data_IF_457234258519
#
_entry.id   IF_457234258519
#
_cell.length_a   1.000
_cell.length_b   1.000
_cell.length_c   1.000
_cell.angle_alpha   90.00
_cell.angle_beta   90.00
_cell.angle_gamma   90.00
#
_symmetry.space_group_name_H-M   'P 1'
#
loop_
_entity.id
_entity.type
_entity.pdbx_description
1 polymer ?
#
# COMPACT_ATOMS: atom_id res chain seq x y z
N UNK A 1 -15.83 -4.96 -13.12
CA UNK A 1 -14.72 -5.54 -12.66
C UNK A 1 -14.11 -5.21 -11.40
N UNK A 2 -14.01 -6.65 -11.26
CA UNK A 2 -13.72 -6.88 -9.98
C UNK A 2 -12.32 -6.76 -9.85
N UNK A 3 -11.98 -5.77 -8.69
CA UNK A 3 -10.50 -5.96 -7.98
C UNK A 3 -11.14 -6.56 -7.00
N UNK A 4 -9.81 -7.85 -6.80
CA UNK A 4 -9.35 -8.53 -5.88
C UNK A 4 -10.03 -8.40 -4.07
N UNK A 5 -11.05 -8.59 -4.13
CA UNK A 5 -11.12 -8.48 -2.09
C UNK A 5 -10.79 -9.73 -1.43
N UNK A 6 -9.15 -9.82 -0.76
CA UNK A 6 -8.81 -10.73 -0.20
C UNK A 6 -9.54 -11.05 0.95
N UNK A 7 -10.10 -12.48 1.54
CA UNK A 7 -10.46 -12.66 2.34
C UNK A 7 -9.23 -13.11 3.40
N UNK A 8 -9.34 -12.56 4.50
CA UNK A 8 -7.98 -12.83 5.47
C UNK A 8 -8.07 -14.44 6.76
N UNK A 9 -7.11 -15.35 6.51
CA UNK A 9 -7.77 -16.86 7.28
C UNK A 9 -7.13 -15.87 8.60
N UNK A 10 -7.10 -15.25 9.04
CA UNK A 10 -7.15 -14.61 10.60
C UNK A 10 -7.54 -13.10 10.50
N UNK A 11 -7.74 -13.09 11.94
CA UNK A 11 -8.04 -11.49 12.59
C UNK A 11 -6.88 -10.86 11.96
N UNK A 12 -6.49 -9.66 11.47
CA UNK A 12 -5.69 -8.49 11.86
C UNK A 12 -6.01 -7.14 12.00
N UNK A 13 -5.29 -6.91 13.64
CA UNK A 13 -5.45 -6.11 14.69
C UNK A 13 -4.77 -4.42 13.58
N UNK A 14 -6.23 -3.75 13.39
CA UNK A 14 -5.56 -2.63 13.37
C UNK A 14 -6.16 -1.18 13.47
N UNK A 15 -5.24 -0.51 14.40
CA UNK A 15 -6.09 1.13 15.16
C UNK A 15 -7.03 0.69 16.07
N UNK A 16 -6.80 -0.24 16.73
CA UNK A 16 -7.98 -0.98 18.19
C UNK A 16 -9.19 -1.76 17.73
N UNK A 17 -9.17 -2.42 16.18
CA UNK A 17 -10.00 -3.13 15.51
C UNK A 17 -9.94 -4.05 14.73
N UNK A 18 -10.22 -5.44 14.98
CA UNK A 18 -10.37 -6.30 13.93
C UNK A 18 -10.63 -6.24 12.63
N UNK A 19 -9.95 -6.95 11.36
CA UNK A 19 -10.76 -6.64 9.96
C UNK A 19 -10.25 -8.20 9.66
N UNK A 20 -10.92 -8.69 8.61
CA UNK A 20 -10.95 -9.93 8.17
C UNK A 20 -11.08 -9.93 6.51
N UNK A 21 -10.92 -8.87 6.32
CA UNK A 21 -10.95 -8.61 4.62
C UNK A 21 -9.80 -7.32 4.39
N UNK A 22 -9.46 -7.87 3.33
CA UNK A 22 -8.17 -6.47 2.40
C UNK A 22 -9.00 -6.24 1.16
N UNK A 23 -8.33 -5.14 0.30
CA UNK A 23 -8.58 -5.01 -1.00
C UNK A 23 -7.62 -3.99 -1.47
N UNK A 24 -6.85 -4.52 -2.30
CA UNK A 24 -6.19 -4.26 -3.04
C UNK A 24 -6.65 -3.09 -4.71
N UNK A 25 -6.91 -1.86 -4.03
CA UNK A 25 -6.94 -0.99 -5.82
C UNK A 25 -5.53 -0.80 -6.37
N UNK A 26 -5.42 -0.60 -7.48
CA UNK A 26 -4.79 -0.19 -8.55
C UNK A 26 -3.76 0.82 -7.87
N UNK A 27 -3.90 1.75 -7.45
CA UNK A 27 -2.71 2.90 -6.60
C UNK A 27 -1.71 2.43 -5.66
N UNK A 28 -1.77 1.02 -5.79
CA UNK A 28 -0.17 0.91 -4.79
C UNK A 28 -0.76 0.88 -3.32
N UNK A 29 -1.97 0.96 -3.05
CA UNK A 29 -2.74 0.61 -1.60
C UNK A 29 -3.06 -0.60 -1.29
N UNK A 30 -3.74 -0.57 -0.13
CA UNK A 30 -4.22 -1.44 0.60
C UNK A 30 -5.39 -1.09 1.43
N UNK A 31 -6.34 -1.68 1.21
CA UNK A 31 -7.88 -0.77 1.80
C UNK A 31 -8.16 -2.05 2.79
N UNK A 32 -8.64 -1.52 3.89
CA UNK A 32 -9.06 -2.49 5.15
C UNK A 32 -10.59 -2.83 5.44
N UNK A 33 -11.02 -3.66 5.75
CA UNK A 33 -12.76 -4.11 5.91
C UNK A 33 -13.55 -3.47 5.25
N UNK A 34 -12.85 -2.94 4.14
CA UNK A 34 -14.40 -2.02 3.03
C UNK A 34 -13.06 -2.42 1.53
N UNK A 35 -14.21 -2.22 0.87
CA UNK A 35 -14.17 -2.19 -0.64
C UNK A 35 -14.41 -0.51 -0.80
N UNK A 36 -13.85 0.06 -1.63
CA UNK A 36 -13.16 1.01 -2.04
C UNK A 36 -13.05 1.05 -3.43
N UNK A 37 -13.92 0.65 -4.66
CA UNK A 37 -13.86 0.96 -6.14
C UNK A 37 -14.60 2.18 -6.27
N UNK A 38 -13.51 2.36 -7.03
CA UNK A 38 -14.30 3.94 -7.51
C UNK A 38 -13.07 4.77 -8.59
N UNK A 39 -13.00 4.69 -9.50
CA UNK A 39 -12.13 5.60 -10.74
C UNK A 39 -11.69 7.34 -10.33
N UNK A 40 -12.51 7.12 -9.08
CA UNK A 40 -12.27 9.15 -7.98
C UNK A 40 -11.93 8.20 -6.74
N UNK A 41 -10.73 7.49 -6.66
CA UNK A 41 -10.11 6.98 -5.20
C UNK A 41 -9.35 8.33 -4.61
N UNK A 42 -9.12 9.33 -5.02
CA UNK A 42 -8.43 10.63 -5.22
C UNK A 42 -8.98 11.12 -3.93
N UNK A 43 -10.48 11.40 -3.77
CA UNK A 43 -10.99 11.96 -2.43
C UNK A 43 -10.55 10.81 -1.61
N UNK A 44 -11.20 9.54 -1.28
CA UNK A 44 -11.17 8.83 -0.26
C UNK A 44 -9.38 8.99 0.12
N UNK A 45 -8.33 8.77 -1.04
CA UNK A 45 -7.12 9.06 0.22
C UNK A 45 -6.32 10.56 0.36
N UNK A 46 -7.09 11.78 -0.36
CA UNK A 46 -6.93 13.17 0.07
C UNK A 46 -7.93 13.47 1.15
N UNK A 47 -9.09 12.94 1.67
CA UNK A 47 -10.01 13.62 2.05
C UNK A 47 -10.46 13.22 3.72
N UNK A 48 -10.65 13.59 5.29
CA UNK A 48 -11.00 13.12 6.68
C UNK A 48 -10.10 11.56 5.89
N UNK A 49 -9.06 11.62 6.44
CA UNK A 49 -7.75 9.99 6.92
C UNK A 49 -8.56 9.21 6.36
N UNK A 50 -8.90 9.10 4.87
CA UNK A 50 -8.78 7.98 4.18
C UNK A 50 -10.60 7.70 3.60
N UNK A 51 -11.36 8.79 3.85
CA UNK A 51 -12.90 9.03 4.04
C UNK A 51 -13.35 7.76 4.92
N UNK A 52 -13.06 7.80 6.33
CA UNK A 52 -13.44 6.97 7.17
C UNK A 52 -12.84 5.16 6.45
N UNK A 53 -12.06 4.82 5.64
CA UNK A 53 -11.47 3.47 5.28
C UNK A 53 -10.11 3.84 5.79
N UNK A 54 -9.83 2.69 6.85
CA UNK A 54 -8.30 2.47 7.14
C UNK A 54 -7.55 1.92 5.44
N UNK A 55 -6.37 2.24 5.85
CA UNK A 55 -5.56 2.50 3.96
C UNK A 55 -3.84 2.02 5.19
N UNK A 56 -3.73 0.97 3.97
CA UNK A 56 -2.03 0.82 3.85
C UNK A 56 -1.59 1.64 2.52
N UNK A 57 -1.01 2.47 2.84
CA UNK A 57 0.25 2.95 1.58
C UNK A 57 1.79 2.52 1.13
N UNK A 58 1.90 1.32 1.23
CA UNK A 58 2.94 0.80 0.80
C UNK A 58 4.12 1.62 0.10
N UNK A 59 3.35 2.17 -1.17
CA UNK A 59 4.21 3.40 -2.23
C UNK A 59 2.46 3.93 -3.08
N UNK A 60 1.81 4.80 -2.54
CA UNK A 60 0.99 5.33 -2.99
C UNK A 60 1.04 6.39 -4.66
N UNK A 61 0.95 5.79 -5.79
CA UNK A 61 0.71 6.50 -6.88
C UNK A 61 -0.51 5.06 -8.21
N UNK A 62 -0.46 5.75 -9.35
CA UNK A 62 -1.18 5.74 -9.96
C UNK A 62 -0.65 4.59 -11.17
N UNK A 63 -0.55 3.06 -11.54
CA UNK A 63 -0.27 2.04 -11.56
C UNK A 63 -1.36 1.74 -12.50
N UNK A 64 -0.40 0.26 -13.40
CA UNK A 64 -1.03 0.07 -14.60
C UNK A 64 -0.26 -1.53 -14.48
N UNK A 65 -1.35 -2.14 -13.33
CA UNK A 65 -0.76 -3.74 -13.08
C UNK A 65 -1.17 -4.37 -13.95
N UNK A 66 -1.71 -4.12 -15.09
CA UNK A 66 -2.45 -4.70 -16.62
C UNK A 66 -1.49 -4.63 -17.62
N UNK A 67 -0.46 -3.66 -17.65
CA UNK A 67 0.38 -3.25 -18.88
C UNK A 67 1.86 -3.49 -18.66
N UNK A 68 2.00 -4.47 -17.20
CA UNK A 68 3.26 -5.22 -17.22
C UNK A 68 3.19 -6.94 -18.03
N UNK A 69 4.12 -6.30 -18.70
CA UNK A 69 4.09 -7.72 -19.85
C UNK A 69 4.98 -9.02 -19.36
N UNK A 70 5.23 -9.01 -18.29
CA UNK A 70 5.66 -9.76 -17.45
C UNK A 70 5.77 -9.98 -15.70
N UNK A 71 4.94 -8.77 -15.04
CA UNK A 71 4.73 -8.35 -13.75
C UNK A 71 3.36 -8.51 -13.19
N UNK A 72 2.94 -7.97 -12.53
CA UNK A 72 1.64 -7.89 -11.81
C UNK A 72 1.33 -7.62 -10.62
N UNK A 73 0.55 -7.58 -10.00
CA UNK A 73 0.16 -7.33 -8.42
C UNK A 73 -0.30 -8.93 -7.97
N UNK A 74 0.69 -9.30 -7.06
CA UNK A 74 0.10 -11.03 -6.32
C UNK A 74 -0.02 -11.19 -4.46
N UNK A 75 -0.99 -11.59 -4.18
CA UNK A 75 -1.15 -12.08 -3.18
C UNK A 75 -0.89 -13.50 -2.22
N UNK A 76 -0.69 -13.74 -1.39
CA UNK A 76 0.12 -14.66 -0.93
C UNK A 76 -0.23 -14.67 0.43
N UNK A 77 -1.45 -15.69 0.68
CA UNK A 77 -1.87 -15.80 2.41
C UNK A 77 -1.12 -17.34 2.80
N UNK A 78 -0.73 -17.10 4.21
CA UNK A 78 -0.09 -18.34 4.72
C UNK A 78 -1.36 -17.39 5.96
N UNK A 79 -0.67 -18.83 7.17
CA UNK A 79 -1.53 -18.60 8.75
C UNK A 79 -1.74 -17.93 9.32
N UNK A 80 -0.14 -17.18 9.44
CA UNK A 80 -0.26 -15.69 10.33
C UNK A 80 0.17 -14.28 9.36
N UNK A 81 -0.30 -14.52 8.16
CA UNK A 81 0.32 -13.57 7.22
C UNK A 81 -0.16 -12.97 5.99
N UNK A 82 -0.58 -12.13 5.54
CA UNK A 82 -0.48 -11.90 4.48
C UNK A 82 -0.01 -10.92 3.82
N UNK A 83 0.66 -11.56 2.02
CA UNK A 83 2.11 -10.96 1.58
C UNK A 83 1.16 -10.46 0.50
N UNK A 84 1.28 -9.07 -0.26
CA UNK A 84 0.79 -8.62 -1.52
C UNK A 84 1.83 -7.56 -2.08
N UNK A 85 2.24 -8.37 -3.07
CA UNK A 85 3.26 -7.78 -4.26
C UNK A 85 3.19 -7.33 -5.32
N UNK A 86 3.57 -6.28 -5.40
CA UNK A 86 3.76 -5.17 -6.78
C UNK A 86 4.60 -6.21 -7.50
N UNK A 87 4.66 -6.64 -8.44
CA UNK A 87 6.25 -7.21 -9.42
C UNK A 87 5.70 -6.26 -10.75
N UNK A 88 6.97 -5.52 -10.72
CA UNK A 88 7.04 -5.41 -12.07
C UNK A 88 6.27 -4.29 -13.01
N UNK A 89 5.35 -3.49 -11.84
CA UNK A 89 4.25 -2.48 -12.55
C UNK A 89 4.49 -1.16 -12.62
N UNK A 90 4.10 -1.02 -13.93
CA UNK A 90 4.45 0.08 -14.63
C UNK A 90 3.72 1.18 -14.11
N UNK A 91 3.57 2.54 -13.95
CA UNK A 91 3.03 3.38 -13.75
C UNK A 91 2.45 4.27 -14.70
N UNK A 92 1.08 4.72 -14.83
CA UNK A 92 0.09 4.81 -15.26
C UNK A 92 0.94 6.07 -16.46
N UNK A 93 1.52 7.22 -15.76
CA UNK A 93 1.96 8.97 -16.19
C UNK A 93 3.14 8.93 -16.55
N UNK A 94 3.79 7.80 -16.19
CA UNK A 94 5.49 7.57 -16.77
C UNK A 94 5.78 6.01 -17.21
N UNK A 95 5.42 5.56 -17.90
CA UNK A 95 5.45 4.05 -18.47
C UNK A 95 6.76 3.36 -17.79
N UNK A 96 8.03 4.21 -18.30
CA UNK A 96 9.22 3.86 -18.03
C UNK A 96 9.68 3.64 -16.55
N UNK A 97 8.67 3.78 -15.91
CA UNK A 97 8.92 4.26 -14.26
C UNK A 97 8.10 2.64 -13.59
N UNK A 98 8.71 1.59 -13.66
CA UNK A 98 8.59 0.14 -13.09
C UNK A 98 8.67 -0.15 -11.78
N UNK A 99 7.72 -0.33 -11.14
CA UNK A 99 7.86 -0.84 -9.42
C UNK A 99 8.08 -1.95 -9.30
N UNK A 100 8.86 -2.36 -8.14
CA UNK A 100 8.66 -3.64 -7.59
C UNK A 100 8.79 -3.26 -6.30
N UNK A 101 7.56 -3.76 -5.26
CA UNK A 101 7.61 -3.34 -3.66
C UNK A 101 6.36 -4.23 -2.94
N UNK A 102 6.55 -4.86 -2.12
CA UNK A 102 5.86 -5.45 -1.56
C UNK A 102 5.05 -5.27 0.25
N UNK A 103 3.87 -5.55 0.50
CA UNK A 103 3.65 -5.33 1.49
C UNK A 103 3.19 -6.70 2.19
N UNK A 104 3.87 -7.14 3.85
CA UNK A 104 3.37 -7.93 4.45
C UNK A 104 2.59 -7.02 5.78
N UNK A 105 1.48 -7.86 6.15
CA UNK A 105 0.40 -7.86 6.94
C UNK A 105 0.24 -9.18 8.13
N UNK A 106 0.93 -9.22 9.16
CA UNK A 106 0.93 -9.58 10.30
C UNK A 106 -0.54 -10.84 11.02
N UNK A 107 -0.60 -11.13 11.67
CA UNK A 107 -1.49 -11.90 12.19
C UNK A 107 -1.48 -10.82 13.56
N UNK A 108 -0.95 -10.83 14.11
CA UNK A 108 -0.19 -9.26 15.60
C UNK A 108 -0.59 -8.19 15.59
N UNK A 109 -0.71 -7.97 14.23
CA UNK A 109 -1.59 -6.26 13.68
C UNK A 109 -0.24 -5.67 13.29
N UNK A 110 1.23 -6.20 13.27
CA UNK A 110 2.29 -5.78 12.46
C UNK A 110 2.14 -5.58 10.96
N UNK A 111 2.34 -4.41 10.12
CA UNK A 111 2.81 -4.58 8.69
C UNK A 111 4.25 -4.11 8.52
N UNK A 112 4.54 -4.64 7.30
CA UNK A 112 6.18 -4.41 6.73
C UNK A 112 5.52 -3.70 5.33
N UNK A 113 6.79 -3.14 4.84
CA UNK A 113 6.96 -2.57 3.66
C UNK A 113 8.47 -2.95 3.13
N UNK A 114 8.36 -3.28 1.99
CA UNK A 114 9.77 -3.86 1.52
C UNK A 114 9.92 -3.28 -0.02
N UNK A 115 10.86 -2.84 -0.71
CA UNK A 115 11.25 -2.09 -1.75
C UNK A 115 12.14 -2.88 -2.78
N UNK A 116 11.49 -3.89 -3.69
CA UNK A 116 12.90 -4.09 -4.65
C UNK A 116 13.08 -3.11 -5.65
N UNK A 117 13.51 -3.65 -6.83
CA UNK A 117 13.39 -2.48 -8.01
C UNK A 117 12.33 -1.29 -8.16
N UNK A 118 13.17 -0.41 -7.90
CA UNK A 118 12.62 1.29 -7.77
C UNK A 118 13.23 1.55 -8.80
N UNK A 119 12.34 2.73 -9.57
CA UNK A 119 13.35 3.84 -10.74
C UNK A 119 14.52 4.39 -9.64
N UNK A 120 15.39 4.67 -10.72
CA UNK A 120 16.73 5.22 -10.01
C UNK A 120 16.26 6.69 -9.40
N UNK A 121 15.11 7.50 -9.60
CA UNK A 121 14.61 8.66 -8.94
C UNK A 121 13.28 8.69 -8.62
N UNK A 122 12.77 9.04 -7.31
CA UNK A 122 11.55 8.97 -7.18
C UNK A 122 11.41 10.77 -6.78
N UNK A 123 11.14 11.18 -8.37
CA UNK A 123 10.74 12.72 -8.50
C UNK A 123 9.93 13.22 -7.93
N UNK A 124 9.32 13.66 -6.66
CA UNK A 124 8.12 14.62 -6.38
C UNK A 124 7.93 15.79 -7.24
N UNK A 125 6.85 15.94 -8.17
CA UNK A 125 6.93 17.23 -8.49
C UNK A 125 5.79 17.84 -7.71
N UNK A 126 5.66 19.10 -6.89
CA UNK A 126 4.35 19.54 -6.67
C UNK A 126 3.20 20.32 -7.54
N UNK A 127 3.88 20.50 -8.33
CA UNK A 127 2.82 21.02 -9.84
C UNK A 127 2.24 19.97 -10.74
N UNK A 128 2.31 18.61 -10.30
CA UNK A 128 1.47 17.36 -11.38
C UNK A 128 0.98 17.03 -10.36
N UNK A 129 0.18 15.90 -11.42
CA UNK A 129 -0.34 15.39 -10.45
C UNK A 129 -0.95 14.19 -10.01
N UNK A 130 -1.44 13.98 -8.97
CA UNK A 130 -0.64 14.16 -7.23
C UNK A 130 -0.41 12.49 -7.33
N UNK A 131 -1.22 11.77 -8.28
CA UNK A 131 -1.31 10.15 -8.01
C UNK A 131 0.15 9.89 -9.28
N UNK A 132 0.74 10.84 -10.02
CA UNK A 132 1.61 10.46 -11.06
C UNK A 132 2.85 10.59 -10.54
N UNK A 133 3.44 10.90 -9.42
CA UNK A 133 5.05 10.98 -8.60
C UNK A 133 4.40 10.20 -7.06
N UNK A 134 5.56 9.68 -6.35
CA UNK A 134 5.34 8.79 -4.82
C UNK A 134 5.57 10.03 -4.01
N UNK A 135 4.36 9.86 -3.31
CA UNK A 135 4.17 11.41 -2.69
C UNK A 135 3.74 10.19 -0.71
N UNK A 136 3.08 9.51 -0.88
CA UNK A 136 2.62 8.73 0.25
C UNK A 136 3.16 7.28 1.07
N UNK A 137 3.67 7.55 1.68
CA UNK A 137 4.05 5.87 2.50
C UNK A 137 3.74 5.92 4.03
N UNK A 138 3.27 5.12 4.18
CA UNK A 138 2.39 4.98 5.76
C UNK A 138 0.81 4.03 5.43
N UNK A 139 0.22 4.70 6.42
CA UNK A 139 -0.88 4.24 6.82
C UNK A 139 -1.73 5.09 7.77
N UNK A 140 -2.76 4.89 7.34
CA UNK A 140 -4.03 5.76 7.82
C UNK A 140 -5.33 5.06 8.54
N UNK A 141 -5.93 5.34 9.87
CA UNK A 141 -6.82 4.83 10.70
C UNK A 141 -8.28 4.78 9.94
N UNK A 142 -8.03 5.76 8.82
CA UNK A 142 -9.68 5.71 8.32
C UNK A 142 -10.51 6.61 9.38
N UNK A 143 -10.92 5.73 10.43
CA UNK A 143 -11.97 6.67 11.77
C UNK A 143 -11.22 6.50 12.79
N UNK A 144 -10.03 8.13 12.80
CA UNK A 144 -9.20 8.48 13.79
C UNK A 144 -10.30 8.39 14.73
N UNK A 145 -10.53 8.02 16.31
CA UNK A 145 -10.87 8.51 17.55
C UNK A 145 -10.51 10.00 17.69
N UNK A 146 -11.37 10.88 17.85
CA UNK A 146 -10.42 12.32 17.97
C UNK A 146 -9.56 12.47 19.24
N UNK A 147 -9.49 11.43 20.12
CA UNK A 147 -8.64 11.24 21.32
C UNK A 147 -7.59 10.42 20.72
N UNK A 148 -6.83 10.30 19.78
CA UNK A 148 -5.56 9.48 19.36
C UNK A 148 -5.03 10.81 18.45
N UNK A 149 -5.35 12.01 18.64
CA UNK A 149 -4.53 13.40 18.23
C UNK A 149 -3.97 13.90 19.06
N UNK A 150 -2.42 13.14 19.36
CA UNK A 150 -1.57 13.42 20.65
C UNK A 150 -1.22 14.96 20.42
N UNK A 151 -1.32 16.20 20.90
CA UNK A 151 -0.62 17.15 20.45
C UNK A 151 0.80 16.96 20.70
N UNK A 152 1.26 17.47 19.70
CA UNK A 152 2.37 17.49 20.11
C UNK A 152 2.78 18.55 20.60
N UNK A 153 3.38 18.41 22.16
CA UNK A 153 3.60 19.81 22.99
C UNK A 153 5.08 19.93 21.92
N UNK A 154 5.09 21.10 21.60
CA UNK A 154 6.25 21.68 21.66
C UNK A 154 6.68 22.62 22.59
N UNK A 155 7.54 21.66 23.70
CA UNK A 155 8.01 22.29 25.04
C UNK A 155 9.88 22.94 23.88
N UNK A 156 10.02 24.49 24.51
CA UNK A 156 11.41 24.65 24.24
C UNK A 156 12.73 23.26 24.42
N UNK A 157 13.22 23.75 23.53
CA UNK A 157 14.48 22.61 23.62
C UNK A 157 15.67 23.03 24.09
N UNK A 158 15.32 23.33 25.73
CA UNK A 158 16.47 23.70 26.62
C UNK A 158 16.99 22.28 27.60
N UNK A 159 16.02 21.54 27.54
CA UNK A 159 16.39 20.33 28.45
C UNK A 159 15.95 19.01 27.91
N UNK A 160 17.07 18.05 26.53
CA UNK A 160 17.16 16.92 27.15
C UNK A 160 18.79 16.87 26.47
N UNK A 161 19.37 15.83 27.03
CA UNK A 161 20.60 14.79 26.12
C UNK A 161 20.20 14.02 25.78
N UNK A 162 20.37 13.89 24.47
CA UNK A 162 19.36 12.26 24.30
C UNK A 162 21.25 11.31 24.17
N UNK A 163 20.34 9.97 24.38
CA UNK A 163 21.46 8.83 24.12
C UNK A 163 21.10 8.14 23.06
N UNK A 164 22.07 7.94 22.20
CA UNK A 164 21.72 7.41 20.85
C UNK A 164 21.82 6.16 20.86
N UNK A 165 20.97 5.75 19.66
CA UNK A 165 20.45 4.25 19.67
C UNK A 165 20.76 3.40 18.35
N UNK A 166 21.72 2.62 17.97
CA UNK A 166 22.15 1.73 17.07
C UNK A 166 21.55 1.04 16.25
N UNK A 167 22.12 0.69 14.83
CA UNK A 167 21.14 -0.08 13.91
C UNK A 167 21.41 -1.33 13.49
N UNK A 168 20.35 -2.20 13.48
CA UNK A 168 20.35 -3.75 13.41
C UNK A 168 20.16 -3.91 12.10
N UNK A 169 21.15 -4.65 10.80
CA UNK A 169 21.06 -5.43 9.68
C UNK A 169 20.53 -6.68 9.65
N UNK A 170 19.56 -6.83 8.69
CA UNK A 170 19.48 -8.59 8.31
C UNK A 170 18.98 -8.74 6.84
N UNK A 171 19.99 -9.62 6.35
CA UNK A 171 19.66 -9.93 5.18
C UNK A 171 18.60 -10.96 4.57
N UNK A 172 18.50 -11.20 3.62
CA UNK A 172 16.92 -11.78 2.88
C UNK A 172 17.28 -13.50 2.02
N UNK A 173 16.43 -14.24 2.08
CA UNK A 173 16.37 -15.24 1.44
C UNK A 173 15.26 -15.47 0.44
N UNK A 174 15.48 -16.18 -0.35
CA UNK A 174 13.93 -16.21 -1.59
C UNK A 174 13.65 -17.73 -1.35
N UNK A 175 12.16 -18.09 -2.10
CA UNK A 175 11.13 -19.42 -2.21
C UNK A 175 10.10 -18.63 -3.12
N UNK A 176 9.69 -19.83 -3.86
CA UNK A 176 8.42 -18.84 -4.97
C UNK A 176 7.08 -18.48 -4.59
N UNK A 177 6.55 -17.75 -5.53
CA UNK A 177 5.53 -17.07 -5.47
C UNK A 177 4.28 -17.65 -6.55
N UNK A 178 3.04 -17.26 -6.48
CA UNK A 178 1.49 -17.67 -7.40
C UNK A 178 1.22 -16.59 -7.99
N UNK A 179 1.06 -16.98 -9.51
CA UNK A 179 0.29 -15.83 -10.49
C UNK A 179 -0.84 -15.73 -10.25
N UNK A 180 -1.55 -14.84 -10.27
CA UNK A 180 -2.97 -14.32 -10.31
C UNK A 180 -3.26 -14.36 -12.09
N UNK A 181 -3.66 -14.91 -13.00
CA UNK A 181 -4.38 -14.65 -13.92
C UNK A 181 -5.69 -14.11 -14.72
N UNK A 182 -5.51 -13.17 -15.72
CA UNK A 182 -6.80 -12.26 -16.00
C UNK A 182 -6.90 -12.51 -17.54
N UNK A 183 -8.29 -13.68 -17.98
CA UNK A 183 -8.44 -13.85 -19.03
C UNK A 183 -8.87 -12.41 -19.54
N UNK A 184 -8.47 -12.25 -20.90
CA UNK A 184 -9.28 -11.23 -21.69
C UNK A 184 -9.82 -11.65 -23.02
N UNK A 185 -10.81 -11.38 -23.31
CA UNK A 185 -11.58 -12.30 -24.52
C UNK A 185 -12.33 -10.92 -25.06
N UNK A 186 -11.97 -10.26 -25.37
CA UNK A 186 -12.94 -8.67 -26.29
C UNK A 186 -13.23 -9.29 -28.22
N UNK A 187 -14.22 -9.68 -28.28
CA UNK A 187 -14.42 -9.86 -29.70
C UNK A 187 -15.28 -8.46 -29.86
N UNK A 188 -14.99 -7.57 -30.70
CA UNK A 188 -15.55 -6.32 -31.86
C UNK A 188 -16.92 -6.37 -32.40
N UNK A 189 -17.76 -6.17 -33.07
CA UNK A 189 -17.56 -5.56 -33.97
C UNK A 189 -19.24 -4.76 -33.84
N UNK A 190 -18.78 -3.56 -34.28
CA UNK A 190 -19.84 -2.67 -35.06
C UNK A 190 -20.98 -1.74 -33.92
#
# INVERSE_FOLDING_TARGET
MNEGGARLEFAFPFYGRAYDAVYVPHDGAIAIGRNVYSPWLFPDYSYHYGSHTPFLFPLLLDLIPEAGQAGGVYARQEADRLIVTWERVPAFHRRENVFTFQAVLYANGVFEFSYGDLPAELAYRPDNEPLADVWVIGATPGDAPESSLQAVGWTNASDRQGTALRPMTTRWSSVASQRFSCPNTWTSAA
#
